data_IF_146856297667
#
_entry.id   IF_146856297667
#
_cell.length_a   1.000
_cell.length_b   1.000
_cell.length_c   1.000
_cell.angle_alpha   90.00
_cell.angle_beta   90.00
_cell.angle_gamma   90.00
#
_symmetry.space_group_name_H-M   'P 1'
#
loop_
_entity.id
_entity.type
_entity.pdbx_description
1 polymer ?
#
# COMPACT_ATOMS: atom_id res chain seq x y z
N UNK A 1 27.10 57.06 6.33
CA UNK A 1 27.59 55.74 7.18
C UNK A 1 29.10 55.40 6.81
N UNK A 2 30.15 55.44 7.43
CA UNK A 2 31.39 55.23 7.11
C UNK A 2 31.12 53.88 5.98
N UNK A 3 32.59 53.83 4.95
CA UNK A 3 32.99 52.70 4.09
C UNK A 3 33.79 51.79 4.80
N UNK A 4 34.44 51.95 6.19
CA UNK A 4 34.76 51.06 6.99
C UNK A 4 33.23 50.35 7.63
N UNK A 5 32.63 50.82 7.99
CA UNK A 5 31.11 50.31 8.96
C UNK A 5 30.43 49.64 7.79
N UNK A 6 30.59 50.15 6.49
CA UNK A 6 29.56 49.45 5.80
C UNK A 6 30.29 48.02 5.12
N UNK A 7 31.64 47.94 5.10
CA UNK A 7 32.27 46.89 4.62
C UNK A 7 32.52 45.63 6.10
N UNK A 8 32.35 46.41 7.35
CA UNK A 8 32.07 45.54 8.52
C UNK A 8 30.96 44.89 8.35
N UNK A 9 29.80 45.71 8.11
CA UNK A 9 28.60 44.70 8.08
C UNK A 9 28.54 43.68 7.46
N UNK A 10 29.10 43.84 5.75
CA UNK A 10 28.79 43.05 4.75
C UNK A 10 29.86 41.77 5.53
N UNK A 11 31.36 41.81 5.57
CA UNK A 11 31.67 40.76 6.42
C UNK A 11 30.74 39.78 6.73
N UNK A 12 30.35 41.04 8.21
CA UNK A 12 29.41 39.79 9.24
C UNK A 12 28.74 38.75 8.78
N UNK A 13 27.70 39.77 7.81
CA UNK A 13 26.72 39.00 7.05
C UNK A 13 27.14 37.38 6.28
N UNK A 14 28.07 38.23 5.51
CA UNK A 14 28.65 37.12 5.02
C UNK A 14 29.34 35.34 5.62
N UNK A 15 29.78 35.91 6.82
CA UNK A 15 30.27 35.00 7.83
C UNK A 15 29.41 34.38 8.33
N UNK A 16 27.76 35.13 8.83
CA UNK A 16 26.64 34.04 9.28
C UNK A 16 26.00 33.34 8.48
N UNK A 17 26.05 33.94 7.10
CA UNK A 17 25.42 33.14 5.38
C UNK A 17 26.33 32.02 4.94
N UNK A 18 27.66 32.04 5.38
CA UNK A 18 28.53 30.78 5.57
C UNK A 18 28.81 29.41 6.48
N UNK A 19 28.45 30.36 7.87
CA UNK A 19 28.09 29.85 8.80
C UNK A 19 26.91 28.63 8.74
N UNK A 20 25.63 29.53 8.57
CA UNK A 20 24.58 28.65 8.68
C UNK A 20 24.57 27.69 7.51
N UNK A 21 24.73 28.29 6.36
CA UNK A 21 24.95 27.33 4.88
C UNK A 21 25.95 26.43 4.74
N UNK A 22 27.27 26.56 5.53
CA UNK A 22 28.10 25.46 5.80
C UNK A 22 27.42 24.25 6.96
N UNK A 23 26.91 24.98 8.00
CA UNK A 23 25.80 23.85 8.71
C UNK A 23 24.91 23.05 8.46
N UNK A 24 24.02 23.61 7.63
CA UNK A 24 23.04 22.92 6.86
C UNK A 24 23.72 21.97 5.65
N UNK A 25 24.51 22.81 5.34
CA UNK A 25 25.34 21.76 4.07
C UNK A 25 26.05 20.14 4.77
N UNK A 26 26.47 20.39 5.69
CA UNK A 26 27.32 19.48 6.39
C UNK A 26 25.77 18.63 7.28
N UNK A 27 24.88 19.06 8.06
CA UNK A 27 24.06 18.31 8.48
C UNK A 27 23.13 17.58 7.55
N UNK A 28 22.91 17.98 6.33
CA UNK A 28 22.01 17.39 5.44
C UNK A 28 22.71 16.19 4.39
N UNK A 29 24.04 16.35 4.69
CA UNK A 29 25.05 15.33 4.02
C UNK A 29 25.04 14.71 4.43
N UNK A 30 25.29 14.40 6.01
CA UNK A 30 25.10 13.10 7.28
C UNK A 30 23.65 12.50 7.17
N UNK A 31 22.47 13.49 6.94
CA UNK A 31 21.15 12.43 6.36
C UNK A 31 21.37 11.51 4.95
N UNK A 32 22.04 12.30 4.73
CA UNK A 32 22.09 11.58 3.00
C UNK A 32 22.83 10.58 2.76
N UNK A 33 23.53 9.91 3.86
CA UNK A 33 24.73 8.71 4.09
C UNK A 33 23.89 7.70 4.88
N UNK A 34 22.92 8.30 5.75
CA UNK A 34 21.87 7.61 6.41
C UNK A 34 21.01 7.02 6.02
N UNK A 35 20.23 7.75 4.65
CA UNK A 35 19.16 7.26 3.87
C UNK A 35 18.90 6.50 2.56
N UNK A 36 19.90 5.48 2.60
CA UNK A 36 19.92 4.12 1.82
C UNK A 36 18.78 3.25 2.07
N UNK A 37 18.16 3.39 3.48
CA UNK A 37 17.58 1.95 4.02
C UNK A 37 16.23 2.00 4.11
N UNK A 38 15.71 3.32 4.82
CA UNK A 38 14.31 3.51 5.01
C UNK A 38 13.62 3.78 3.66
N UNK A 39 14.31 4.29 2.30
CA UNK A 39 13.50 5.05 0.69
C UNK A 39 13.82 3.28 0.19
N UNK A 40 14.50 2.66 0.78
CA UNK A 40 15.01 1.07 -0.42
C UNK A 40 13.64 0.03 0.67
N UNK A 41 13.67 -0.15 1.74
CA UNK A 41 12.57 -0.51 2.47
C UNK A 41 11.02 -0.28 1.90
N UNK A 42 11.40 1.14 1.86
CA UNK A 42 9.53 1.78 1.41
C UNK A 42 9.19 1.75 0.39
N UNK A 43 10.57 1.61 -0.63
CA UNK A 43 10.03 1.26 -1.99
C UNK A 43 9.75 -0.75 -2.20
N UNK A 44 10.68 -0.91 -1.10
CA UNK A 44 10.29 -2.84 -1.70
C UNK A 44 9.39 -3.00 -0.94
N UNK A 45 8.72 -2.65 -0.02
CA UNK A 45 7.06 -2.87 0.73
C UNK A 45 6.21 -2.36 -0.41
N UNK A 46 6.55 -1.51 -1.00
CA UNK A 46 5.49 -0.63 -2.39
C UNK A 46 5.42 -1.30 -3.17
N UNK A 47 6.60 -1.56 -3.78
CA UNK A 47 6.83 -2.51 -4.97
C UNK A 47 6.27 -4.28 -4.34
N UNK A 48 6.34 -4.47 -3.17
CA UNK A 48 5.73 -6.05 -2.95
C UNK A 48 4.14 -6.13 -2.78
N UNK A 49 3.85 -4.81 -2.54
CA UNK A 49 2.54 -5.00 -2.30
C UNK A 49 1.86 -4.76 -3.48
N UNK A 50 2.65 -3.95 -4.54
CA UNK A 50 1.96 -4.27 -6.19
C UNK A 50 1.77 -5.30 -6.43
N UNK A 51 3.51 -5.88 -6.29
CA UNK A 51 3.56 -7.34 -6.74
C UNK A 51 2.31 -8.68 -6.21
N UNK A 52 1.29 -8.30 -5.04
CA UNK A 52 1.07 -9.03 -4.07
C UNK A 52 -0.40 -9.14 -4.78
N UNK A 53 -0.54 -7.37 -5.04
CA UNK A 53 -1.78 -6.95 -5.56
C UNK A 53 -1.97 -7.07 -7.04
N UNK A 54 -0.87 -7.75 -8.19
CA UNK A 54 -1.31 -7.90 -8.85
C UNK A 54 -1.37 -9.58 -9.70
N UNK A 55 -0.75 -10.14 -8.49
CA UNK A 55 -0.95 -11.32 -8.47
C UNK A 55 -1.75 -11.94 -7.84
N UNK A 56 -2.84 -10.83 -7.08
CA UNK A 56 -4.31 -11.21 -6.63
C UNK A 56 -5.25 -10.99 -7.86
N UNK A 57 -4.92 -9.81 -8.72
CA UNK A 57 -5.60 -9.78 -9.51
C UNK A 57 -5.91 -11.43 -10.81
N UNK A 58 -5.01 -11.80 -10.61
CA UNK A 58 -4.86 -13.12 -11.27
C UNK A 58 -5.36 -14.42 -10.71
N UNK A 59 -5.68 -14.66 -9.47
CA UNK A 59 -6.44 -15.69 -8.17
C UNK A 59 -7.97 -15.06 -8.66
N UNK A 60 -8.43 -16.46 -8.96
CA UNK A 60 -10.05 -16.59 -9.40
C UNK A 60 -10.66 -15.87 -8.59
N UNK A 61 -11.48 -14.59 -9.17
CA UNK A 61 -13.26 -13.83 -8.77
C UNK A 61 -13.20 -14.99 -7.80
N UNK A 62 -13.40 -14.31 -6.37
CA UNK A 62 -14.22 -14.79 -5.13
C UNK A 62 -15.55 -15.68 -5.99
N UNK A 63 -15.60 -16.64 -6.04
CA UNK A 63 -17.25 -17.38 -6.67
C UNK A 63 -17.63 -17.35 -5.34
N UNK A 64 -18.54 -16.01 -4.96
CA UNK A 64 -19.31 -16.41 -3.80
C UNK A 64 -20.65 -16.70 -4.49
N UNK A 65 -21.40 -17.11 -5.55
CA UNK A 65 -22.37 -17.73 -6.13
C UNK A 65 -21.54 -18.60 -6.96
N UNK A 66 -22.87 -20.05 -6.41
CA UNK A 66 -22.73 -21.07 -7.21
C UNK A 66 -23.77 -21.61 -8.12
N UNK A 67 -23.07 -21.19 -9.58
CA UNK A 67 -24.06 -21.01 -10.68
C UNK A 67 -25.10 -22.19 -10.77
N UNK A 68 -24.49 -23.14 -9.85
CA UNK A 68 -25.78 -24.57 -9.96
C UNK A 68 -26.93 -24.20 -8.84
N UNK A 69 -27.04 -23.11 -7.92
CA UNK A 69 -27.81 -22.85 -6.98
C UNK A 69 -28.95 -23.00 -7.37
N UNK A 70 -29.67 -22.21 -8.21
CA UNK A 70 -30.34 -22.04 -9.27
C UNK A 70 -30.68 -22.83 -10.10
N UNK A 71 -30.18 -24.04 -10.27
CA UNK A 71 -30.40 -24.80 -11.26
C UNK A 71 -31.48 -25.81 -11.78
N UNK A 72 -32.33 -25.90 -12.70
CA UNK A 72 -33.66 -26.24 -12.28
C UNK A 72 -33.82 -27.97 -12.26
N UNK A 73 -34.58 -28.37 -11.81
CA UNK A 73 -34.77 -29.76 -11.22
C UNK A 73 -34.84 -30.48 -12.69
N UNK A 74 -34.21 -31.16 -13.39
CA UNK A 74 -34.29 -31.58 -14.84
C UNK A 74 -34.91 -33.30 -14.72
N UNK A 75 -34.14 -33.86 -13.30
CA UNK A 75 -34.56 -34.96 -13.29
C UNK A 75 -35.96 -35.55 -13.06
N UNK A 76 -36.82 -36.09 -14.19
CA UNK A 76 -38.08 -36.42 -14.05
C UNK A 76 -38.29 -37.55 -13.24
N UNK A 77 -37.60 -38.13 -12.68
CA UNK A 77 -37.63 -38.90 -11.59
C UNK A 77 -38.05 -38.62 -10.38
N UNK A 78 -37.46 -37.52 -9.90
CA UNK A 78 -37.86 -36.56 -8.87
C UNK A 78 -38.70 -35.86 -8.56
N UNK A 79 -39.81 -35.58 -9.97
CA UNK A 79 -41.15 -35.26 -9.97
C UNK A 79 -42.13 -36.20 -9.91
N UNK A 80 -42.04 -37.49 -10.40
CA UNK A 80 -42.53 -38.58 -10.43
C UNK A 80 -42.50 -39.29 -9.78
N UNK A 81 -41.91 -39.19 -7.88
CA UNK A 81 -41.67 -39.79 -6.97
C UNK A 81 -42.94 -39.84 -6.15
N UNK A 82 -43.69 -40.07 -6.31
CA UNK A 82 -44.79 -40.15 -5.28
C UNK A 82 -44.87 -40.10 -3.50
N UNK A 83 -43.31 -40.66 -3.42
CA UNK A 83 -42.73 -40.46 -1.82
C UNK A 83 -42.55 -39.33 -0.97
N UNK A 84 -41.97 -38.21 -2.08
CA UNK A 84 -40.84 -37.59 -1.96
C UNK A 84 -41.12 -36.16 -0.67
N UNK A 85 -42.24 -36.31 -0.29
CA UNK A 85 -42.87 -35.35 0.95
C UNK A 85 -42.94 -35.77 1.86
N UNK A 86 -42.55 -37.43 2.16
CA UNK A 86 -43.05 -38.00 3.23
C UNK A 86 -41.90 -37.83 4.58
N UNK A 87 -42.19 -36.85 5.87
CA UNK A 87 -41.48 -36.86 6.45
C UNK A 87 -40.42 -38.09 6.93
N UNK A 88 -39.17 -38.12 6.59
CA UNK A 88 -38.37 -39.33 6.99
C UNK A 88 -37.97 -39.66 8.24
N UNK A 89 -37.92 -38.70 8.86
CA UNK A 89 -37.78 -38.40 10.53
C UNK A 89 -39.17 -37.94 11.09
N UNK A 90 -40.01 -38.69 11.93
CA UNK A 90 -40.72 -38.21 13.11
C UNK A 90 -40.64 -37.45 14.00
N UNK A 91 -39.37 -37.24 14.40
CA UNK A 91 -38.49 -36.39 15.44
C UNK A 91 -38.22 -34.97 15.46
N UNK A 92 -38.32 -34.63 13.89
CA UNK A 92 -38.10 -33.30 13.84
C UNK A 92 -39.17 -32.38 14.18
#
# INVERSE_FOLDING_TARGET
>A
MDKKIIIAIVAVVLLIGLGVGGYLYWHNQKKSEKTPETNAIEKAGETANQITEEATKGVLPSIQTNPLENKPDVNPASQANPIKDIKTNPFD
#
